data_IF_628465925370
#
_entry.id   IF_628465925370
#
_cell.length_a   1.000
_cell.length_b   1.000
_cell.length_c   1.000
_cell.angle_alpha   90.00
_cell.angle_beta   90.00
_cell.angle_gamma   90.00
#
_symmetry.space_group_name_H-M   'P 1'
#
loop_
_entity.id
_entity.type
_entity.pdbx_description
1 polymer ?
#
# COMPACT_ATOMS: atom_id res chain seq x y z
N UNK A 1 -14.88 -0.45 -1.53
CA UNK A 1 -16.68 -0.95 -1.85
C UNK A 1 -16.47 -1.79 -2.90
N UNK A 2 -15.91 -1.99 -4.16
CA UNK A 2 -15.79 -3.22 -5.40
C UNK A 2 -14.94 -4.46 -4.49
N UNK A 3 -13.81 -4.05 -4.18
CA UNK A 3 -13.09 -5.17 -3.29
C UNK A 3 -14.15 -6.45 -2.06
N UNK A 4 -14.83 -5.55 -1.64
CA UNK A 4 -15.77 -6.10 -0.41
C UNK A 4 -16.29 -6.94 -0.60
N UNK A 5 -17.37 -7.08 -1.88
CA UNK A 5 -17.89 -8.09 -2.85
C UNK A 5 -17.30 -9.30 -3.45
N UNK A 6 -16.03 -8.75 -3.93
CA UNK A 6 -15.49 -10.00 -4.52
C UNK A 6 -14.37 -10.61 -3.49
N UNK A 7 -14.29 -9.97 -2.52
CA UNK A 7 -13.95 -10.93 -1.11
C UNK A 7 -15.04 -11.71 -0.65
N UNK A 8 -16.62 -11.64 -0.25
CA UNK A 8 -17.44 -11.96 -0.20
C UNK A 8 -17.70 -13.39 -1.10
N UNK A 9 -17.37 -13.07 -2.17
CA UNK A 9 -18.08 -14.41 -2.89
C UNK A 9 -16.58 -15.40 -3.42
N UNK A 10 -15.49 -14.58 -2.91
CA UNK A 10 -14.11 -15.86 -2.35
C UNK A 10 -14.70 -16.72 -1.05
N UNK A 11 -15.76 -16.42 -0.33
CA UNK A 11 -15.80 -16.99 0.81
C UNK A 11 -16.71 -18.55 0.35
N UNK A 12 -17.69 -18.03 -0.82
CA UNK A 12 -18.36 -19.52 -1.09
C UNK A 12 -18.45 -20.20 -2.18
N UNK A 13 -17.35 -19.56 -2.67
CA UNK A 13 -16.74 -20.25 -4.13
C UNK A 13 -15.26 -20.69 -4.31
N UNK A 14 -15.39 -22.09 -5.11
CA UNK A 14 -13.79 -21.86 -5.12
C UNK A 14 -14.00 -21.98 -6.57
N UNK A 15 -12.02 -21.77 -7.03
CA UNK A 15 -12.04 -21.26 -7.98
C UNK A 15 -10.75 -22.61 -8.56
N UNK A 16 -11.78 -23.65 -9.55
CA UNK A 16 -10.48 -25.18 -10.08
C UNK A 16 -10.49 -24.02 -11.21
N UNK A 17 -9.44 -24.76 -11.98
CA UNK A 17 -8.77 -24.64 -13.59
C UNK A 17 -7.98 -26.02 -13.88
N UNK A 18 -8.38 -26.49 -15.15
CA UNK A 18 -7.60 -27.79 -15.66
C UNK A 18 -6.68 -27.19 -16.87
N UNK A 19 -5.37 -27.91 -16.65
CA UNK A 19 -4.31 -28.02 -17.95
C UNK A 19 -4.56 -29.51 -18.42
N UNK A 20 -5.06 -28.94 -19.74
CA UNK A 20 -4.96 -29.96 -20.52
C UNK A 20 -3.99 -30.92 -21.27
N UNK A 21 -3.31 -31.84 -20.95
CA UNK A 21 -1.48 -31.91 -21.39
C UNK A 21 -2.26 -33.24 -22.39
N UNK A 22 -3.67 -33.37 -22.22
CA UNK A 22 -3.86 -34.66 -23.77
C UNK A 22 -3.55 -34.06 -25.08
N UNK A 23 -3.51 -34.73 -25.92
CA UNK A 23 -3.38 -34.83 -27.37
C UNK A 23 -4.64 -34.62 -28.18
N UNK A 24 -5.70 -34.67 -27.28
CA UNK A 24 -6.83 -34.08 -27.78
C UNK A 24 -7.50 -32.73 -27.34
N UNK A 25 -8.42 -32.41 -27.62
CA UNK A 25 -9.56 -31.21 -26.76
C UNK A 25 -10.50 -31.88 -25.91
N UNK A 26 -10.19 -31.31 -25.13
CA UNK A 26 -11.32 -31.61 -23.87
C UNK A 26 -11.97 -31.19 -23.39
N UNK A 27 -13.50 -31.35 -23.49
CA UNK A 27 -14.33 -30.42 -22.54
C UNK A 27 -14.57 -31.09 -20.58
N UNK A 28 -14.53 -29.92 -20.64
CA UNK A 28 -14.61 -30.10 -18.70
C UNK A 28 -16.10 -29.41 -18.33
N UNK A 29 -17.00 -30.21 -17.25
CA UNK A 29 -18.10 -29.83 -17.16
C UNK A 29 -18.33 -29.99 -15.63
N UNK A 30 -19.16 -28.70 -14.63
CA UNK A 30 -19.14 -29.40 -13.19
C UNK A 30 -20.31 -29.20 -12.98
N UNK A 31 -21.27 -30.34 -12.87
CA UNK A 31 -22.90 -29.60 -12.92
C UNK A 31 -23.18 -29.49 -14.17
N UNK A 32 -23.90 -27.65 -13.41
CA UNK A 32 -24.32 -26.84 -14.72
C UNK A 32 -23.06 -25.76 -14.73
N UNK A 33 -22.34 -26.29 -14.54
CA UNK A 33 -20.72 -24.83 -14.59
C UNK A 33 -20.03 -25.45 -16.10
N UNK A 34 -20.20 -25.27 -17.50
CA UNK A 34 -19.20 -25.16 -18.38
C UNK A 34 -17.91 -24.58 -18.49
N UNK A 35 -16.64 -25.12 -18.20
CA UNK A 35 -15.10 -24.90 -18.30
C UNK A 35 -14.98 -24.48 -19.91
N UNK A 36 -15.40 -24.62 -20.74
CA UNK A 36 -15.26 -24.59 -22.18
C UNK A 36 -14.45 -25.42 -22.77
N UNK A 37 -14.49 -25.78 -24.01
CA UNK A 37 -13.20 -26.56 -24.74
C UNK A 37 -11.81 -25.80 -24.23
N UNK A 38 -11.39 -26.98 -23.41
CA UNK A 38 -9.74 -27.12 -23.17
C UNK A 38 -9.00 -27.62 -24.25
N UNK A 39 -8.28 -26.68 -25.04
CA UNK A 39 -7.31 -26.71 -26.07
C UNK A 39 -6.52 -27.90 -25.71
N UNK A 40 -5.93 -29.10 -26.78
CA UNK A 40 -4.66 -29.29 -26.32
C UNK A 40 -3.37 -28.37 -25.74
N UNK A 41 -2.31 -29.01 -24.68
CA UNK A 41 -1.46 -28.08 -24.18
C UNK A 41 -1.61 -26.91 -23.79
N UNK A 42 -3.30 -26.46 -23.42
CA UNK A 42 -3.83 -25.39 -23.10
C UNK A 42 -4.27 -25.52 -21.68
N UNK A 43 -4.87 -24.33 -20.53
CA UNK A 43 -5.43 -24.36 -19.92
C UNK A 43 -6.67 -23.70 -20.03
N UNK A 44 -7.94 -24.06 -19.32
CA UNK A 44 -9.34 -23.81 -18.95
C UNK A 44 -9.16 -22.12 -18.30
N UNK A 45 -9.57 -21.57 -18.57
CA UNK A 45 -10.17 -20.53 -17.21
C UNK A 45 -10.80 -20.99 -15.96
N UNK A 46 -10.46 -20.33 -14.92
CA UNK A 46 -11.29 -19.84 -13.89
C UNK A 46 -12.55 -20.15 -13.80
N UNK A 47 -13.08 -20.97 -13.48
CA UNK A 47 -14.90 -21.33 -13.28
C UNK A 47 -15.07 -21.22 -11.44
N UNK A 48 -15.83 -20.03 -11.18
CA UNK A 48 -16.45 -20.52 -9.46
C UNK A 48 -17.46 -21.23 -9.35
N UNK A 49 -17.08 -22.13 -8.78
CA UNK A 49 -17.47 -23.96 -8.46
C UNK A 49 -17.88 -23.68 -6.89
N UNK A 50 -19.20 -23.79 -6.77
CA UNK A 50 -19.72 -23.44 -5.23
C UNK A 50 -19.06 -24.85 -4.41
N UNK A 51 -18.26 -24.45 -3.15
CA UNK A 51 -18.33 -25.27 -2.40
C UNK A 51 -18.62 -27.03 -1.42
N UNK A 52 -18.12 -27.94 -1.28
CA UNK A 52 -17.97 -29.40 -1.14
C UNK A 52 -17.89 -30.04 -2.51
N UNK A 53 -18.98 -31.34 -2.31
CA UNK A 53 -18.15 -32.30 -3.43
C UNK A 53 -18.27 -32.32 -4.53
N UNK A 54 -17.91 -31.61 -5.57
CA UNK A 54 -17.81 -31.59 -6.80
C UNK A 54 -17.43 -32.44 -7.62
N UNK A 55 -18.68 -32.72 -8.66
CA UNK A 55 -18.49 -33.43 -9.81
C UNK A 55 -18.00 -33.40 -10.90
N UNK A 56 -16.54 -33.52 -11.34
CA UNK A 56 -16.05 -33.17 -12.73
C UNK A 56 -16.46 -34.04 -13.87
N UNK A 57 -17.00 -33.83 -14.96
CA UNK A 57 -17.09 -34.65 -15.97
C UNK A 57 -16.35 -34.02 -17.21
N UNK A 58 -15.24 -34.57 -17.62
CA UNK A 58 -13.93 -34.71 -18.65
C UNK A 58 -14.82 -35.54 -19.67
N UNK A 59 -15.04 -35.05 -20.88
CA UNK A 59 -15.61 -35.58 -22.22
C UNK A 59 -14.27 -35.35 -23.45
N UNK A 60 -14.36 -35.97 -24.00
CA UNK A 60 -13.51 -36.49 -25.66
C UNK A 60 -14.46 -36.27 -26.57
N UNK A 61 -13.93 -35.11 -27.91
CA UNK A 61 -14.52 -35.44 -28.96
C UNK A 61 -14.90 -36.64 -29.44
N UNK A 62 -14.46 -37.95 -29.10
CA UNK A 62 -14.89 -38.98 -29.67
C UNK A 62 -15.88 -39.85 -28.17
N UNK A 63 -16.24 -38.75 -27.57
CA UNK A 63 -17.66 -39.55 -26.58
C UNK A 63 -17.46 -39.87 -25.12
N UNK A 64 -16.15 -40.35 -25.00
CA UNK A 64 -15.60 -41.04 -23.90
C UNK A 64 -15.60 -39.79 -22.53
N UNK A 65 -16.43 -40.47 -21.92
CA UNK A 65 -16.58 -39.29 -20.45
C UNK A 65 -16.10 -39.96 -19.13
N UNK A 66 -15.11 -39.27 -18.47
CA UNK A 66 -14.40 -39.21 -17.03
C UNK A 66 -15.12 -38.48 -16.33
N UNK A 67 -15.48 -38.96 -15.20
CA UNK A 67 -16.37 -38.65 -14.17
C UNK A 67 -15.20 -38.77 -12.97
N UNK A 68 -15.04 -37.29 -12.10
CA UNK A 68 -14.00 -37.33 -11.34
C UNK A 68 -14.58 -36.35 -9.97
N UNK A 69 -14.31 -36.84 -8.50
CA UNK A 69 -14.89 -36.32 -7.55
C UNK A 69 -14.14 -35.48 -6.58
N UNK A 70 -14.16 -34.29 -6.65
CA UNK A 70 -12.98 -33.95 -5.56
C UNK A 70 -14.13 -32.69 -4.68
N UNK A 71 -13.45 -33.04 -3.17
CA UNK A 71 -14.09 -32.02 -1.96
C UNK A 71 -13.45 -30.39 -2.45
N UNK A 72 -13.91 -29.79 -3.03
CA UNK A 72 -13.77 -28.63 -2.88
C UNK A 72 -13.87 -27.37 -1.61
N UNK A 73 -12.43 -26.69 -0.75
CA UNK A 73 -12.86 -26.09 0.10
C UNK A 73 -12.89 -24.55 0.32
N UNK A 74 -12.97 -23.91 1.40
CA UNK A 74 -13.28 -22.51 1.01
C UNK A 74 -12.62 -21.51 0.42
N UNK A 75 -12.58 -20.78 -0.88
CA UNK A 75 -11.79 -20.11 -1.30
C UNK A 75 -10.58 -20.54 -2.07
N UNK A 76 -10.45 -22.15 -2.44
CA UNK A 76 -9.34 -22.29 -3.05
C UNK A 76 -9.06 -22.27 -4.39
N UNK A 77 -8.20 -22.17 -4.76
CA UNK A 77 -7.47 -21.98 -6.05
C UNK A 77 -7.05 -23.65 -6.43
N UNK A 78 -7.43 -24.05 -7.56
CA UNK A 78 -6.85 -25.32 -7.90
C UNK A 78 -7.01 -25.78 -9.03
N UNK A 79 -5.34 -26.35 -9.46
CA UNK A 79 -5.12 -26.35 -11.22
C UNK A 79 -5.20 -28.12 -10.93
N UNK A 80 -6.20 -28.53 -11.97
CA UNK A 80 -5.98 -29.93 -12.18
C UNK A 80 -5.09 -30.33 -13.25
N UNK A 81 -3.97 -30.94 -13.15
CA UNK A 81 -3.48 -31.43 -14.52
C UNK A 81 -3.68 -32.79 -15.10
N UNK A 82 -4.23 -32.99 -16.32
CA UNK A 82 -4.69 -34.09 -16.96
C UNK A 82 -3.18 -34.28 -17.95
N UNK A 83 -2.29 -35.57 -17.32
CA UNK A 83 -1.09 -35.90 -18.00
C UNK A 83 -1.08 -36.44 -19.44
N UNK A 84 -0.50 -36.55 -20.45
CA UNK A 84 -0.80 -36.52 -21.73
C UNK A 84 -0.47 -38.27 -21.19
N UNK A 85 -0.79 -39.02 -20.07
CA UNK A 85 -0.84 -40.51 -20.11
C UNK A 85 -2.02 -41.03 -19.89
N UNK A 86 -3.33 -39.95 -19.66
CA UNK A 86 -4.33 -40.05 -19.24
C UNK A 86 -5.11 -41.00 -20.20
N UNK A 87 -6.40 -41.74 -19.46
CA UNK A 87 -6.78 -42.85 -20.33
C UNK A 87 -8.58 -43.10 -19.41
N UNK A 88 -9.15 -42.63 -20.50
CA UNK A 88 -11.20 -42.87 -20.20
C UNK A 88 -11.23 -44.39 -20.03
N UNK A 89 -11.69 -44.24 -18.39
CA UNK A 89 -12.14 -45.63 -17.94
C UNK A 89 -12.74 -45.31 -16.53
N UNK A 90 -13.35 -46.53 -15.69
CA UNK A 90 -13.58 -45.86 -14.43
C UNK A 90 -12.82 -45.73 -13.26
N UNK A 91 -11.50 -45.79 -13.59
CA UNK A 91 -10.67 -44.83 -12.43
C UNK A 91 -9.14 -44.16 -13.09
N UNK A 92 -10.24 -43.00 -14.01
CA UNK A 92 -10.11 -42.23 -14.81
C UNK A 92 -9.31 -40.74 -13.90
N UNK A 93 -10.19 -40.85 -12.53
CA UNK A 93 -9.43 -39.50 -11.52
C UNK A 93 -8.10 -40.25 -11.34
N UNK A 94 -7.67 -41.52 -11.27
CA UNK A 94 -6.19 -42.10 -10.70
C UNK A 94 -5.14 -41.15 -11.46
N UNK A 95 -5.32 -40.40 -12.80
CA UNK A 95 -4.21 -39.95 -13.26
C UNK A 95 -4.18 -38.55 -13.14
N UNK A 96 -5.25 -38.07 -12.68
CA UNK A 96 -5.19 -36.38 -12.41
C UNK A 96 -5.06 -35.89 -11.21
N UNK A 97 -4.09 -35.09 -11.46
CA UNK A 97 -3.58 -34.46 -10.45
C UNK A 97 -3.59 -32.90 -9.80
N UNK A 98 -4.05 -32.99 -8.69
CA UNK A 98 -4.66 -31.77 -8.43
C UNK A 98 -3.34 -31.01 -7.87
N UNK A 99 -2.89 -29.87 -8.49
CA UNK A 99 -1.77 -28.66 -7.32
C UNK A 99 -3.24 -27.38 -7.08
N UNK A 100 -2.59 -27.71 -5.90
CA UNK A 100 -3.01 -26.54 -4.78
C UNK A 100 -2.58 -25.09 -5.53
N UNK A 101 -3.08 -24.12 -5.86
CA UNK A 101 -2.59 -22.88 -5.98
C UNK A 101 -2.73 -21.82 -4.95
N UNK A 102 -3.94 -22.58 -4.30
CA UNK A 102 -4.16 -21.61 -3.14
C UNK A 102 -5.18 -22.52 -1.53
N UNK A 103 -4.18 -22.42 -0.71
CA UNK A 103 -4.84 -23.67 0.50
C UNK A 103 -6.16 -23.28 0.44
N UNK A 104 -6.97 -23.92 1.12
CA UNK A 104 -8.64 -23.98 1.10
C UNK A 104 -8.44 -23.25 2.87
N UNK A 105 -9.53 -22.15 2.79
CA UNK A 105 -9.32 -21.26 4.35
C UNK A 105 -10.35 -22.23 5.34
N UNK A 106 -10.07 -21.88 6.50
CA UNK A 106 -10.56 -23.25 7.38
C UNK A 106 -11.88 -21.77 8.61
N UNK A 107 -12.19 -20.55 7.28
CA UNK A 107 -12.54 -19.86 8.66
C UNK A 107 -12.87 -18.62 7.28
N UNK A 108 -14.51 -18.01 7.88
CA UNK A 108 -14.80 -17.24 6.30
C UNK A 108 -14.43 -15.92 6.98
N UNK A 109 -13.71 -15.58 5.35
CA UNK A 109 -13.12 -14.04 5.35
C UNK A 109 -14.03 -13.09 5.33
N UNK A 110 -15.33 -12.68 6.22
CA UNK A 110 -15.88 -12.15 6.92
C UNK A 110 -15.55 -11.58 8.32
N UNK A 111 -14.20 -12.38 8.74
CA UNK A 111 -14.01 -12.43 9.65
C UNK A 111 -12.98 -11.44 10.18
N UNK A 112 -12.06 -11.06 9.03
CA UNK A 112 -11.66 -9.86 8.54
C UNK A 112 -11.80 -8.53 8.88
N UNK A 113 -12.59 -8.67 8.37
CA UNK A 113 -13.86 -7.18 8.60
C UNK A 113 -13.29 -6.13 10.17
N UNK A 114 -13.61 -6.82 11.01
CA UNK A 114 -13.71 -6.66 12.49
C UNK A 114 -12.04 -6.19 13.04
N UNK A 115 -10.87 -7.12 12.20
CA UNK A 115 -9.38 -6.63 12.48
C UNK A 115 -9.25 -5.62 11.65
N UNK A 116 -10.11 -5.72 10.33
CA UNK A 116 -9.57 -4.16 9.77
C UNK A 116 -9.91 -2.91 10.01
N UNK A 117 -11.64 -2.94 10.68
CA UNK A 117 -11.77 -1.74 11.23
C UNK A 117 -11.04 -1.39 12.66
N UNK A 118 -10.50 -1.93 13.35
CA UNK A 118 -9.97 -2.56 14.22
C UNK A 118 -8.56 -1.69 14.31
N UNK A 119 -7.99 -1.86 13.11
CA UNK A 119 -6.61 -1.50 13.46
C UNK A 119 -6.91 0.02 12.57
N UNK A 120 -7.40 0.44 11.09
CA UNK A 120 -7.91 1.24 10.91
C UNK A 120 -8.54 2.66 12.00
N UNK A 121 -9.51 2.01 13.22
CA UNK A 121 -9.25 2.97 14.31
C UNK A 121 -8.69 3.47 14.89
N UNK A 122 -8.06 2.34 15.46
CA UNK A 122 -6.66 2.36 16.14
C UNK A 122 -5.51 3.43 15.51
N UNK A 123 -5.08 3.19 14.37
CA UNK A 123 -4.36 4.01 13.10
C UNK A 123 -4.74 5.35 13.02
N UNK A 124 -6.08 6.14 13.28
CA UNK A 124 -6.88 6.89 12.89
C UNK A 124 -6.59 7.68 14.48
N UNK A 125 -6.97 7.23 15.51
CA UNK A 125 -6.93 7.65 16.59
C UNK A 125 -5.79 7.74 17.24
N UNK A 126 -4.99 6.74 17.03
CA UNK A 126 -3.27 7.20 17.51
C UNK A 126 -2.71 8.05 16.59
N UNK A 127 -2.53 7.99 15.23
CA UNK A 127 -1.86 8.82 14.44
C UNK A 127 -2.34 10.44 14.40
N UNK A 128 -3.49 10.42 14.63
CA UNK A 128 -4.45 11.86 14.21
C UNK A 128 -4.27 12.85 15.87
N UNK A 129 -4.92 12.37 16.85
CA UNK A 129 -4.36 12.81 18.35
C UNK A 129 -3.19 12.94 18.46
N UNK A 130 -2.06 12.02 18.46
CA UNK A 130 -0.77 11.96 18.65
C UNK A 130 -0.22 13.43 17.85
N UNK A 131 -0.31 13.60 16.09
CA UNK A 131 -0.20 14.44 15.62
C UNK A 131 -0.72 16.08 16.08
N UNK A 132 -2.19 15.73 16.14
CA UNK A 132 -2.63 17.17 17.08
C UNK A 132 -1.92 17.54 17.90
N UNK A 133 -1.13 17.02 19.06
CA UNK A 133 -0.98 17.34 20.50
C UNK A 133 0.21 17.41 20.18
N UNK A 134 0.53 16.99 19.35
CA UNK A 134 2.82 17.72 18.86
C UNK A 134 2.49 18.91 18.14
N UNK A 135 1.55 19.22 17.40
CA UNK A 135 1.24 20.43 17.01
C UNK A 135 0.65 21.76 17.74
N UNK A 136 0.22 21.29 18.82
CA UNK A 136 -0.15 21.92 19.79
C UNK A 136 0.64 22.38 20.73
N UNK A 137 1.62 21.63 21.12
CA UNK A 137 3.13 22.15 22.00
C UNK A 137 4.01 22.68 21.22
N UNK A 138 3.52 22.72 20.04
CA UNK A 138 4.82 23.14 18.90
C UNK A 138 4.94 24.60 18.62
N UNK A 139 5.90 25.66 18.43
CA UNK A 139 6.06 26.67 18.54
C UNK A 139 5.80 27.39 16.57
N UNK A 140 4.97 27.88 16.35
CA UNK A 140 4.73 28.46 15.00
C UNK A 140 5.90 27.70 13.77
N UNK A 141 7.31 28.24 14.07
CA UNK A 141 7.72 28.07 13.40
C UNK A 141 8.40 26.47 12.56
N UNK A 142 7.72 25.69 13.70
CA UNK A 142 8.72 24.15 13.92
C UNK A 142 7.95 23.26 13.33
N UNK A 143 6.60 23.54 12.84
CA UNK A 143 5.38 22.54 12.61
C UNK A 143 5.76 21.63 11.35
N UNK A 144 6.40 22.44 10.16
CA UNK A 144 6.85 21.30 9.59
C UNK A 144 8.29 20.55 9.26
N UNK A 145 8.63 20.97 10.83
CA UNK A 145 9.82 20.15 11.01
C UNK A 145 9.19 18.57 11.81
N UNK A 146 8.09 18.90 12.47
CA UNK A 146 7.57 17.82 13.50
C UNK A 146 6.88 16.73 12.68
N UNK A 147 6.19 17.48 11.25
CA UNK A 147 5.94 16.71 10.20
C UNK A 147 6.70 15.79 9.61
N UNK A 148 7.66 16.26 8.99
CA UNK A 148 9.07 15.35 8.63
C UNK A 148 9.40 14.50 9.74
N UNK A 149 9.36 14.68 10.93
CA UNK A 149 10.27 13.91 12.05
C UNK A 149 9.02 12.89 12.38
N UNK A 150 7.60 12.96 12.32
CA UNK A 150 7.18 11.81 12.29
C UNK A 150 6.55 11.09 11.24
N UNK A 151 6.97 11.88 9.69
CA UNK A 151 7.20 10.42 8.44
C UNK A 151 8.46 9.73 8.56
N UNK A 152 9.05 10.38 9.36
CA UNK A 152 10.36 9.68 9.48
C UNK A 152 10.61 8.35 10.72
N UNK A 153 9.47 8.34 11.69
CA UNK A 153 9.10 7.79 12.77
C UNK A 153 8.24 6.25 11.92
N UNK A 154 7.59 6.86 11.26
CA UNK A 154 6.73 6.03 10.32
C UNK A 154 7.60 4.82 9.19
N UNK A 155 8.54 5.71 8.91
CA UNK A 155 9.39 4.98 7.73
C UNK A 155 10.41 3.66 8.51
N UNK A 156 10.85 4.73 9.87
CA UNK A 156 11.84 3.40 10.43
C UNK A 156 11.07 2.45 10.96
N UNK A 157 10.02 2.44 11.29
CA UNK A 157 8.33 1.85 11.89
C UNK A 157 8.34 0.58 10.62
N UNK A 158 8.25 0.99 9.39
CA UNK A 158 8.33 0.18 8.34
C UNK A 158 9.30 -1.08 8.34
N UNK A 159 10.52 -0.11 7.84
CA UNK A 159 11.60 -1.32 8.01
C UNK A 159 11.89 -1.76 9.19
N UNK A 160 11.78 -1.60 10.37
CA UNK A 160 11.86 -2.54 11.36
C UNK A 160 10.71 -3.68 11.38
N UNK A 161 9.49 -3.49 10.58
CA UNK A 161 8.36 -4.61 9.84
C UNK A 161 9.00 -5.40 8.73
N UNK A 162 9.67 -4.86 7.91
CA UNK A 162 10.47 -5.84 7.32
C UNK A 162 11.52 -6.53 7.57
N UNK A 163 12.43 -6.19 8.39
CA UNK A 163 13.59 -6.47 8.92
C UNK A 163 12.89 -7.87 9.84
N UNK A 164 11.83 -7.49 10.78
CA UNK A 164 11.74 -8.83 11.58
C UNK A 164 11.07 -9.90 10.61
N UNK A 165 10.17 -9.22 9.37
CA UNK A 165 9.13 -10.44 8.07
C UNK A 165 10.13 -11.49 7.78
N UNK A 166 11.77 -10.58 7.13
CA UNK A 166 12.68 -11.40 6.45
C UNK A 166 13.57 -12.58 7.75
N UNK A 167 13.81 -11.34 8.60
CA UNK A 167 14.94 -12.39 9.66
C UNK A 167 14.25 -13.12 10.37
N UNK A 168 12.91 -13.65 10.61
CA UNK A 168 12.14 -14.23 12.14
C UNK A 168 11.32 -14.47 10.64
N UNK A 169 11.48 -15.71 10.02
CA UNK A 169 10.86 -16.51 9.27
C UNK A 169 10.94 -17.42 10.07
N UNK A 170 9.69 -17.87 11.42
CA UNK A 170 9.53 -18.23 12.17
C UNK A 170 8.91 -19.67 11.53
N UNK A 171 9.02 -20.87 11.32
CA UNK A 171 7.80 -21.94 10.73
C UNK A 171 6.43 -21.76 11.17
N UNK A 172 6.28 -21.26 12.13
CA UNK A 172 4.70 -20.96 12.91
C UNK A 172 4.42 -19.37 12.57
N UNK A 173 3.12 -19.46 12.28
CA UNK A 173 2.73 -17.93 11.61
C UNK A 173 1.82 -17.54 13.31
N UNK A 174 1.88 -18.67 14.67
CA UNK A 174 0.91 -17.89 15.51
C UNK A 174 2.20 -17.33 16.20
N UNK A 175 3.46 -17.64 16.27
CA UNK A 175 4.56 -16.65 17.02
C UNK A 175 4.73 -15.52 16.60
N UNK A 176 4.66 -15.57 15.27
CA UNK A 176 4.81 -14.11 14.36
C UNK A 176 3.76 -12.96 15.16
N UNK A 177 2.50 -13.34 14.95
CA UNK A 177 1.59 -12.79 15.63
C UNK A 177 1.39 -12.45 17.47
N UNK A 178 2.47 -13.00 17.67
CA UNK A 178 2.83 -13.00 19.74
C UNK A 178 3.87 -11.96 19.51
N UNK A 179 4.92 -12.21 18.54
CA UNK A 179 5.91 -11.36 18.42
C UNK A 179 5.71 -10.13 18.52
N UNK A 180 4.69 -9.79 17.25
CA UNK A 180 4.12 -7.96 16.91
C UNK A 180 3.34 -8.19 18.11
N UNK A 181 2.71 -8.40 18.55
CA UNK A 181 1.79 -8.32 20.16
C UNK A 181 2.55 -7.98 21.30
N UNK A 182 3.68 -8.78 21.32
CA UNK A 182 4.55 -8.02 22.51
C UNK A 182 5.40 -6.49 22.38
N UNK A 183 6.02 -6.39 21.17
CA UNK A 183 6.10 -5.06 20.39
C UNK A 183 5.50 -3.99 21.09
N UNK A 184 3.93 -3.98 20.35
CA UNK A 184 3.19 -3.36 20.65
C UNK A 184 2.74 -2.98 22.28
N UNK A 185 3.08 -4.00 22.97
CA UNK A 185 2.55 -3.94 24.37
C UNK A 185 3.51 -3.10 25.05
N UNK A 186 4.95 -3.28 24.01
CA UNK A 186 6.08 -2.79 25.16
C UNK A 186 6.16 -1.41 24.98
N UNK A 187 5.79 -0.92 23.40
CA UNK A 187 5.94 0.31 22.91
C UNK A 187 4.14 1.14 23.96
N UNK A 188 2.87 0.31 24.48
CA UNK A 188 2.05 0.94 24.94
C UNK A 188 2.60 1.38 26.33
N UNK A 189 3.38 0.35 26.80
CA UNK A 189 4.03 1.10 28.03
C UNK A 189 4.94 2.05 28.38
N UNK A 190 5.77 2.03 27.24
CA UNK A 190 6.77 3.44 27.28
C UNK A 190 6.17 4.59 26.95
N UNK A 191 5.08 4.43 26.16
CA UNK A 191 3.69 5.77 25.84
C UNK A 191 3.33 5.95 27.22
N UNK A 192 2.83 5.07 27.80
CA UNK A 192 2.14 5.23 29.36
C UNK A 192 2.68 5.77 30.21
N UNK A 193 4.23 5.05 30.38
CA UNK A 193 5.20 6.46 31.19
C UNK A 193 5.62 7.51 30.60
N UNK A 194 6.21 7.84 29.37
CA UNK A 194 6.16 8.86 28.87
C UNK A 194 5.56 10.18 29.07
N UNK A 195 3.78 9.13 29.46
CA UNK A 195 2.86 10.42 29.13
C UNK A 195 2.51 10.36 30.81
N UNK A 196 2.97 9.65 31.71
CA UNK A 196 2.81 9.90 33.11
C UNK A 196 4.17 11.26 33.96
N UNK A 197 4.96 10.74 32.87
CA UNK A 197 6.38 12.12 33.21
C UNK A 197 5.85 13.83 32.23
N UNK A 198 5.24 13.76 31.40
CA UNK A 198 4.76 14.45 30.70
C UNK A 198 4.66 16.07 31.12
N UNK A 199 5.34 16.95 31.33
CA UNK A 199 4.91 18.39 32.02
C UNK A 199 4.53 19.50 30.57
N UNK A 200 3.04 19.67 30.91
CA UNK A 200 2.46 20.50 29.27
C UNK A 200 3.26 21.85 29.24
N UNK A 201 3.68 22.25 28.72
CA UNK A 201 4.14 23.22 28.03
C UNK A 201 2.71 24.47 27.57
N UNK A 202 3.07 25.64 28.85
CA UNK A 202 2.06 26.69 28.21
C UNK A 202 2.11 26.78 26.73
N UNK A 203 1.83 27.47 25.60
CA UNK A 203 1.84 27.98 24.18
C UNK A 203 2.40 29.29 24.02
N UNK A 204 1.50 30.01 25.12
CA UNK A 204 1.62 31.58 25.32
C UNK A 204 3.31 31.67 25.99
N UNK A 205 3.95 30.94 26.79
CA UNK A 205 5.18 31.19 26.86
C UNK A 205 6.64 30.83 25.92
N UNK A 206 6.00 30.02 25.41
CA UNK A 206 6.63 29.75 23.82
C UNK A 206 6.78 30.70 23.26
N UNK A 207 5.50 31.21 22.45
CA UNK A 207 5.30 32.39 21.50
C UNK A 207 5.87 33.72 22.38
N UNK A 208 5.50 34.20 23.47
CA UNK A 208 6.61 35.11 24.03
C UNK A 208 8.17 35.31 23.57
N UNK A 209 8.97 33.75 24.29
CA UNK A 209 10.33 33.80 24.04
C UNK A 209 10.36 33.85 22.76
N UNK A 210 9.78 33.16 21.30
CA UNK A 210 10.11 33.25 20.08
C UNK A 210 9.79 35.09 20.17
N UNK A 211 8.95 35.67 19.88
CA UNK A 211 8.44 36.80 19.79
C UNK A 211 9.78 38.27 20.01
N UNK A 212 10.18 37.90 21.53
CA UNK A 212 10.95 38.46 22.14
C UNK A 212 12.53 38.20 21.09
N UNK A 213 12.87 37.16 20.58
CA UNK A 213 13.96 37.02 19.58
C UNK A 213 14.25 37.21 18.13
N UNK A 214 12.78 37.37 17.89
CA UNK A 214 12.42 38.07 16.06
C UNK A 214 12.52 39.31 16.20
N UNK A 215 12.12 40.08 17.44
CA UNK A 215 12.80 41.61 16.93
C UNK A 215 13.73 42.13 16.69
N UNK A 216 15.19 41.54 17.52
CA UNK A 216 16.71 41.45 16.64
C UNK A 216 16.59 41.20 15.09
N UNK A 217 16.06 39.98 14.66
CA UNK A 217 16.55 39.28 13.19
C UNK A 217 15.42 40.02 12.33
N UNK A 218 14.78 40.81 12.65
CA UNK A 218 13.59 41.88 12.02
C UNK A 218 14.42 42.69 11.74
N UNK A 219 15.09 43.54 12.70
CA UNK A 219 16.11 44.85 12.58
C UNK A 219 17.14 44.61 11.37
N UNK A 220 17.73 43.51 11.93
CA UNK A 220 18.85 43.13 11.13
C UNK A 220 18.43 42.67 9.73
N UNK A 221 16.95 41.80 9.46
CA UNK A 221 16.74 41.72 8.15
C UNK A 221 16.55 42.96 7.29
N UNK A 222 15.86 44.29 7.85
CA UNK A 222 15.55 45.46 7.43
C UNK A 222 16.71 46.33 6.95
N UNK A 223 17.67 46.06 8.01
CA UNK A 223 18.56 47.06 7.71
C UNK A 223 19.74 45.96 6.32
N UNK A 224 19.58 44.87 6.20
CA UNK A 224 20.35 44.36 5.09
C UNK A 224 19.38 44.16 3.69
N UNK A 225 18.11 44.85 3.94
CA UNK A 225 17.25 44.94 2.82
C UNK A 225 17.54 46.42 2.22
N UNK A 226 17.59 47.38 3.49
CA UNK A 226 18.19 48.57 3.08
C UNK A 226 19.48 49.43 2.24
N UNK A 227 20.20 48.07 2.98
CA UNK A 227 21.69 48.22 2.44
C UNK A 227 21.41 47.59 0.78
N UNK A 228 20.72 46.43 0.53
CA UNK A 228 20.55 46.09 -0.74
C UNK A 228 20.18 46.87 -1.86
N UNK A 229 18.76 47.48 -1.16
CA UNK A 229 18.05 48.56 -2.17
C UNK A 229 18.86 49.86 -2.20
N UNK A 230 20.07 50.33 -1.40
CA UNK A 230 20.56 51.58 -2.54
C UNK A 230 21.40 51.35 -3.06
N UNK A 231 22.26 50.08 -2.70
CA UNK A 231 23.40 49.37 -3.76
C UNK A 231 22.99 48.92 -5.05
N UNK A 232 21.51 48.71 -5.36
CA UNK A 232 20.85 48.64 -6.39
C UNK A 232 20.56 49.61 -7.05
N UNK A 233 20.07 50.81 -6.21
CA UNK A 233 19.45 52.06 -7.18
C UNK A 233 20.84 52.69 -7.30
N UNK A 234 21.92 52.66 -6.79
CA UNK A 234 23.03 53.69 -6.79
C UNK A 234 23.75 53.10 -8.17
N UNK A 235 24.06 51.65 -8.13
CA UNK A 235 24.12 51.06 -9.74
C UNK A 235 22.93 50.78 -10.90
N UNK A 236 21.64 51.70 -10.60
CA UNK A 236 20.53 51.71 -11.87
C UNK A 236 21.13 53.45 -12.46
N UNK A 237 21.35 53.83 -11.74
CA UNK A 237 21.35 55.42 -11.75
C UNK A 237 22.75 55.63 -12.33
N UNK A 238 23.88 54.67 -12.05
CA UNK A 238 24.97 54.59 -13.25
C UNK A 238 25.06 54.01 -14.41
N UNK A 239 23.93 53.41 -14.49
CA UNK A 239 23.31 52.45 -15.90
C UNK A 239 22.95 53.90 -16.37
N UNK A 240 21.72 54.30 -16.05
CA UNK A 240 20.79 55.54 -17.06
C UNK A 240 21.93 56.53 -17.46
N UNK A 241 23.04 56.92 -16.63
CA UNK A 241 24.05 57.76 -17.23
C UNK A 241 24.63 57.13 -18.42
N UNK A 242 24.69 56.23 -18.86
CA UNK A 242 25.37 55.26 -19.96
C UNK A 242 24.79 55.69 -20.98
N UNK A 243 23.25 55.67 -20.98
CA UNK A 243 22.67 55.38 -22.22
C UNK A 243 22.61 56.18 -23.11
N UNK A 244 22.65 57.67 -23.02
CA UNK A 244 22.71 58.69 -23.69
C UNK A 244 23.20 59.38 -24.39
N UNK A 245 24.24 58.85 -25.34
CA UNK A 245 25.18 59.46 -25.70
C UNK A 245 25.82 58.18 -27.45
N UNK A 246 24.98 58.89 -28.05
CA UNK A 246 25.40 57.79 -29.67
C UNK A 246 23.61 58.20 -30.43
N UNK A 247 23.20 59.01 -31.55
CA UNK A 247 24.18 59.72 -32.16
C UNK A 247 23.25 60.67 -32.97
N UNK A 248 23.97 61.77 -33.67
CA UNK A 248 23.75 62.47 -34.58
C UNK A 248 24.57 63.57 -34.86
N UNK A 249 25.91 63.38 -35.62
CA UNK A 249 26.30 64.36 -36.45
C UNK A 249 25.41 65.52 -37.50
N UNK A 250 25.38 66.44 -37.02
CA UNK A 250 26.09 67.79 -37.92
C UNK A 250 25.86 69.01 -37.81
N UNK A 251 26.77 70.17 -37.55
CA UNK A 251 27.41 71.47 -37.69
C UNK A 251 25.90 72.37 -37.98
N UNK A 252 26.22 73.90 -37.84
CA UNK A 252 26.83 74.61 -37.25
C UNK A 252 25.92 76.02 -36.75
N UNK A 253 26.26 76.73 -35.60
CA UNK A 253 26.12 78.46 -35.51
C UNK A 253 24.56 78.88 -35.34
N UNK A 254 24.47 79.55 -33.81
CA UNK A 254 25.05 80.48 -33.18
C UNK A 254 23.63 82.00 -34.28
N UNK A 255 23.07 82.85 -32.85
CA UNK A 255 22.55 83.90 -32.68
C UNK A 255 21.54 83.77 -33.20
N UNK A 256 20.52 84.15 -32.60
CA UNK A 256 20.08 85.79 -31.80
C UNK A 256 19.32 85.46 -30.06
#
# INVERSE_FOLDING_TARGET
MLDLQSHLLCSEFSLPRFLNGLGSDLNVTAGNLFFWVVNKNDMSNYVAVPQGLAKFQIKNDAGQECNYDYNLGFGSSITFIIPTIFTFGPDCGLSIHPVIDIKPNTIHMAWQIPQYFLITAGEVIFSVTGLEFAYSQAPSNMKSVLQAGWLLTVAVGNIIVLIVAEAATLSDQWAEYILFASLLLVVCVVFAIMAHFYTYIDPTKIEAQFAEKDPEDKEKRKSVEMTKKDSVEHRNEDRRSSDSSSDEEETPQTKI
#
